data_IF_040974224266
#
_entry.id   IF_040974224266
#
_cell.length_a   1.000
_cell.length_b   1.000
_cell.length_c   1.000
_cell.angle_alpha   90.00
_cell.angle_beta   90.00
_cell.angle_gamma   90.00
#
_symmetry.space_group_name_H-M   'P 1'
#
loop_
_entity.id
_entity.type
_entity.pdbx_description
1 polymer ?
#
# COMPACT_ATOMS: atom_id res chain seq x y z
N UNK A 1 12.63 6.83 -26.78
CA UNK A 1 13.76 7.29 -25.29
C UNK A 1 13.80 6.50 -24.76
N UNK A 2 15.09 6.53 -23.79
CA UNK A 2 15.51 5.48 -23.29
C UNK A 2 15.60 5.82 -21.39
N UNK A 3 15.89 4.94 -20.24
CA UNK A 3 15.90 5.36 -19.00
C UNK A 3 17.61 5.42 -18.97
N UNK A 4 17.66 6.39 -18.18
CA UNK A 4 18.96 7.16 -18.11
C UNK A 4 19.52 6.53 -16.32
N UNK A 5 18.74 5.56 -15.98
CA UNK A 5 19.49 4.85 -14.91
C UNK A 5 20.27 3.53 -15.43
N UNK A 6 19.85 2.69 -16.14
CA UNK A 6 19.63 1.55 -16.68
C UNK A 6 20.44 1.51 -18.25
N UNK A 7 20.17 2.70 -19.32
CA UNK A 7 20.28 2.89 -20.19
C UNK A 7 19.47 1.96 -21.59
N UNK A 8 18.46 1.34 -20.94
CA UNK A 8 17.58 0.48 -22.08
C UNK A 8 16.56 1.28 -22.61
N UNK A 9 16.60 1.17 -23.71
CA UNK A 9 15.15 1.82 -24.42
C UNK A 9 13.76 1.19 -23.59
N UNK A 10 13.02 2.60 -23.87
CA UNK A 10 11.61 2.33 -23.25
C UNK A 10 10.51 1.05 -24.27
N UNK A 11 10.11 0.39 -23.90
CA UNK A 11 8.90 -0.57 -24.71
C UNK A 11 8.14 -0.89 -23.71
N UNK A 12 6.92 -0.67 -24.30
CA UNK A 12 5.00 -0.88 -24.03
C UNK A 12 5.12 -1.99 -23.91
N UNK A 13 5.93 -2.55 -24.60
CA UNK A 13 5.78 -3.98 -25.14
C UNK A 13 6.22 -4.78 -23.78
N UNK A 14 7.24 -4.43 -22.94
CA UNK A 14 7.81 -4.82 -22.20
C UNK A 14 6.99 -4.00 -20.54
N UNK A 15 6.80 -5.05 -19.17
CA UNK A 15 6.45 -3.93 -18.27
C UNK A 15 7.88 -3.22 -17.76
N UNK A 16 8.59 -4.36 -17.17
CA UNK A 16 9.91 -3.74 -17.05
C UNK A 16 10.90 -2.46 -17.41
N UNK A 17 10.05 -2.18 -18.99
CA UNK A 17 10.64 -1.00 -19.46
C UNK A 17 9.56 -0.12 -19.80
N UNK A 18 8.42 -0.15 -19.21
CA UNK A 18 7.49 1.14 -19.40
C UNK A 18 8.57 2.31 -18.74
N UNK A 19 8.04 3.15 -19.31
CA UNK A 19 8.06 4.71 -18.46
C UNK A 19 7.52 4.78 -17.56
N UNK A 20 8.36 5.55 -16.67
CA UNK A 20 7.13 6.07 -15.60
C UNK A 20 7.66 7.56 -15.33
N UNK A 21 6.82 8.40 -15.01
CA UNK A 21 7.66 10.07 -14.73
C UNK A 21 7.14 9.83 -13.07
N UNK A 22 8.41 10.73 -12.38
CA UNK A 22 8.17 11.17 -11.57
C UNK A 22 7.86 12.30 -11.32
N UNK A 23 6.43 12.67 -10.52
CA UNK A 23 5.10 13.43 -10.15
C UNK A 23 6.25 14.76 -9.57
N UNK A 24 6.89 14.60 -8.77
CA UNK A 24 7.62 15.49 -8.26
C UNK A 24 8.95 15.93 -8.83
N UNK A 25 9.35 15.77 -9.43
CA UNK A 25 10.46 16.64 -10.57
C UNK A 25 9.96 16.03 -12.03
N UNK A 26 9.44 15.53 -12.42
CA UNK A 26 9.16 15.21 -14.19
C UNK A 26 9.92 14.31 -14.85
N UNK A 27 11.29 13.87 -14.29
CA UNK A 27 12.16 12.74 -14.61
C UNK A 27 11.71 11.54 -14.88
N UNK A 28 11.95 11.20 -15.83
CA UNK A 28 11.34 9.66 -15.89
C UNK A 28 12.42 8.88 -16.32
N UNK A 29 11.96 7.52 -15.70
CA UNK A 29 12.51 6.11 -15.10
C UNK A 29 11.78 4.78 -15.76
N UNK A 30 12.38 3.65 -16.09
CA UNK A 30 11.81 2.35 -16.15
C UNK A 30 11.06 1.99 -15.05
N UNK A 31 10.05 1.57 -15.05
CA UNK A 31 9.46 0.51 -13.93
C UNK A 31 10.00 -0.59 -13.44
N UNK A 32 11.23 -0.95 -13.62
CA UNK A 32 12.26 -2.14 -13.20
C UNK A 32 13.66 -0.80 -13.02
N UNK A 33 13.95 -0.06 -13.06
CA UNK A 33 14.24 1.09 -11.87
C UNK A 33 13.47 1.49 -11.21
N UNK A 34 12.44 2.34 -11.04
CA UNK A 34 11.75 2.71 -10.60
C UNK A 34 11.17 1.59 -8.72
N UNK A 35 10.87 0.66 -9.36
CA UNK A 35 10.72 -0.54 -8.41
C UNK A 35 12.08 -0.99 -7.65
N UNK A 36 13.28 -1.34 -8.44
CA UNK A 36 14.80 -1.09 -8.01
C UNK A 36 15.07 -0.47 -7.13
N UNK A 37 14.50 0.98 -7.23
CA UNK A 37 14.73 2.32 -5.78
C UNK A 37 13.93 1.97 -4.84
N UNK A 38 12.69 1.56 -5.06
CA UNK A 38 11.75 1.15 -3.73
C UNK A 38 11.39 0.12 -3.33
N UNK A 39 12.41 -1.23 -3.24
CA UNK A 39 12.67 -2.49 -2.70
C UNK A 39 12.23 -2.63 -1.56
N UNK A 40 12.82 -1.34 -0.59
CA UNK A 40 13.06 -1.02 0.87
C UNK A 40 12.15 0.22 1.22
N UNK A 41 11.35 1.17 0.44
CA UNK A 41 11.45 2.28 0.74
C UNK A 41 10.05 2.85 0.24
N UNK A 42 8.92 3.81 1.53
CA UNK A 42 7.87 4.17 0.84
C UNK A 42 8.45 5.28 -0.26
N UNK A 43 9.56 5.81 -0.74
CA UNK A 43 10.18 6.97 -1.08
C UNK A 43 10.69 6.72 -2.27
N UNK A 44 10.81 7.11 -3.30
CA UNK A 44 11.40 6.91 -4.27
C UNK A 44 12.71 8.47 -4.54
N UNK A 45 13.78 8.56 -4.42
CA UNK A 45 14.46 9.10 -4.45
C UNK A 45 14.98 9.59 -5.63
N UNK A 46 14.82 10.61 -6.72
CA UNK A 46 14.99 10.84 -7.44
C UNK A 46 16.86 11.14 -7.93
N UNK A 47 17.46 10.22 -8.79
CA UNK A 47 19.16 10.07 -8.58
C UNK A 47 19.71 11.83 -9.23
N UNK A 48 18.82 11.72 -10.66
CA UNK A 48 18.95 12.99 -11.24
C UNK A 48 19.10 14.64 -10.01
N UNK A 49 18.06 14.84 -9.48
CA UNK A 49 17.67 16.27 -8.52
C UNK A 49 17.76 15.73 -7.34
N UNK A 50 17.24 14.43 -6.72
CA UNK A 50 17.50 13.77 -5.33
C UNK A 50 16.24 14.21 -4.67
N UNK A 51 15.42 14.60 -5.44
CA UNK A 51 13.59 15.15 -5.46
C UNK A 51 13.24 13.70 -4.70
N UNK A 52 12.27 13.49 -3.78
CA UNK A 52 11.91 12.54 -3.00
C UNK A 52 9.86 12.88 -3.65
N UNK A 53 10.08 11.36 -4.26
CA UNK A 53 8.86 11.48 -4.55
C UNK A 53 8.33 10.12 -3.85
N UNK A 54 6.79 11.04 -2.99
CA UNK A 54 6.05 9.62 -1.80
C UNK A 54 5.14 8.77 -3.29
N UNK A 55 5.33 7.59 -3.35
CA UNK A 55 4.31 6.71 -3.64
C UNK A 55 3.34 5.96 -2.91
N UNK A 56 2.37 6.60 -2.71
CA UNK A 56 1.41 6.15 -2.33
C UNK A 56 0.97 4.24 -2.19
N UNK A 57 1.79 3.36 -1.46
CA UNK A 57 1.09 2.71 -1.75
C UNK A 57 -0.17 1.61 -1.43
N UNK A 58 -0.63 1.78 -2.93
CA UNK A 58 -1.53 1.10 -3.05
C UNK A 58 -1.04 -0.18 -3.33
N UNK A 59 -0.50 -1.39 -2.65
CA UNK A 59 0.37 -2.47 -2.92
C UNK A 59 -1.36 -3.69 -3.63
N UNK A 60 -0.99 -3.15 -5.07
CA UNK A 60 -1.58 -4.50 -5.90
C UNK A 60 -0.53 -5.64 -5.98
N UNK A 61 -1.02 -6.20 -4.76
CA UNK A 61 -1.19 -7.63 -4.94
C UNK A 61 -2.30 -8.87 -4.57
N UNK A 62 -3.42 -8.09 -5.36
CA UNK A 62 -4.66 -8.69 -5.41
C UNK A 62 -4.63 -9.21 -3.63
N UNK A 63 -4.79 -8.60 -2.97
CA UNK A 63 -4.70 -9.05 -1.41
C UNK A 63 -6.00 -9.05 -0.69
N UNK A 64 -6.80 -9.73 -1.02
CA UNK A 64 -8.08 -10.59 -0.50
C UNK A 64 -6.94 -11.06 1.10
N UNK A 65 -6.54 -10.70 1.37
CA UNK A 65 -6.15 -10.96 3.16
C UNK A 65 -5.84 -10.36 3.62
N UNK A 66 -6.00 -10.50 4.89
CA UNK A 66 -5.63 -9.88 6.53
C UNK A 66 -4.52 -9.06 6.56
N UNK A 67 -4.33 -7.85 6.51
CA UNK A 67 -2.89 -7.39 6.60
C UNK A 67 -2.11 -7.89 8.02
N UNK A 68 -2.83 -8.34 9.43
CA UNK A 68 -2.40 -8.42 10.12
C UNK A 68 -2.20 -10.08 10.81
N UNK A 69 -2.76 -11.27 10.07
CA UNK A 69 -2.87 -12.36 10.30
C UNK A 69 -2.59 -12.88 8.91
N UNK A 70 -2.12 -12.34 7.84
CA UNK A 70 -2.20 -12.22 6.46
C UNK A 70 -2.77 -14.21 6.08
N UNK A 71 -3.99 -14.08 6.54
CA UNK A 71 -5.19 -14.79 6.17
C UNK A 71 -6.07 -14.28 5.01
N UNK A 72 -6.46 -15.31 3.93
CA UNK A 72 -7.08 -15.04 2.87
C UNK A 72 -8.68 -14.31 3.39
N UNK A 73 -9.25 -13.23 3.37
CA UNK A 73 -10.85 -12.99 2.85
C UNK A 73 -11.30 -13.96 2.66
N UNK A 74 -12.60 -14.80 3.35
CA UNK A 74 -13.45 -15.66 3.26
C UNK A 74 -14.51 -15.29 3.18
N UNK A 75 -15.87 -14.87 2.85
CA UNK A 75 -17.25 -14.35 3.09
C UNK A 75 -17.79 -15.49 3.94
N UNK A 76 -17.48 -16.67 3.40
CA UNK A 76 -17.87 -17.84 3.90
C UNK A 76 -17.68 -18.51 5.65
N UNK A 77 -17.06 -17.69 5.93
CA UNK A 77 -16.56 -17.75 7.14
C UNK A 77 -16.10 -16.59 8.06
N UNK A 78 -17.26 -16.60 8.74
CA UNK A 78 -17.16 -15.56 10.22
C UNK A 78 -15.97 -14.60 10.42
N UNK A 79 -14.89 -15.80 10.37
CA UNK A 79 -13.58 -14.73 11.47
C UNK A 79 -13.00 -14.15 9.94
N UNK A 80 -12.98 -14.66 8.64
CA UNK A 80 -12.22 -14.00 7.92
C UNK A 80 -12.86 -13.21 7.29
N UNK A 81 -14.50 -12.22 7.50
CA UNK A 81 -14.99 -11.08 6.84
C UNK A 81 -14.25 -9.87 7.03
N UNK A 82 -13.95 -9.79 5.89
CA UNK A 82 -13.24 -7.97 6.18
C UNK A 82 -14.03 -7.02 6.59
N UNK A 83 -13.58 -6.16 8.05
CA UNK A 83 -14.60 -4.82 8.33
C UNK A 83 -13.65 -4.06 8.14
N UNK A 84 -14.55 -2.89 8.06
CA UNK A 84 -13.81 -1.22 7.74
C UNK A 84 -13.87 -0.41 8.64
N UNK A 85 -13.11 0.14 9.71
CA UNK A 85 -12.64 0.93 10.52
C UNK A 85 -13.09 2.79 9.82
N UNK A 86 -14.25 3.00 10.04
CA UNK A 86 -15.14 3.95 9.76
C UNK A 86 -14.08 4.90 10.28
N UNK A 87 -12.88 5.26 11.20
CA UNK A 87 -12.33 6.39 11.67
C UNK A 87 -11.18 6.43 10.98
N UNK A 88 -10.51 5.46 10.29
CA UNK A 88 -9.46 5.41 9.52
C UNK A 88 -9.33 5.14 7.78
N UNK A 89 -10.37 4.27 7.70
CA UNK A 89 -10.60 3.55 6.54
C UNK A 89 -9.93 2.34 6.42
N UNK A 90 -9.20 1.66 7.67
CA UNK A 90 -7.90 0.41 7.14
C UNK A 90 -9.55 -1.02 7.57
N UNK A 91 -8.88 -1.99 6.41
CA UNK A 91 -9.77 -3.23 6.53
C UNK A 91 -8.83 -4.22 7.18
N UNK A 92 -9.76 -4.83 8.48
CA UNK A 92 -9.23 -5.96 8.51
C UNK A 92 -10.06 -7.24 8.97
N UNK A 93 -9.46 -8.59 8.98
CA UNK A 93 -10.50 -9.52 8.95
C UNK A 93 -11.09 -10.23 10.93
N UNK A 94 -12.72 -10.35 11.03
CA UNK A 94 -13.40 -10.02 11.84
C UNK A 94 -12.61 -10.58 13.19
N UNK A 95 -12.04 -11.97 13.24
CA UNK A 95 -10.92 -11.99 14.17
C UNK A 95 -9.91 -11.35 14.51
N UNK A 96 -9.22 -10.48 13.95
CA UNK A 96 -8.44 -9.88 14.00
C UNK A 96 -8.96 -8.12 14.69
N UNK A 97 -10.07 -7.89 14.31
CA UNK A 97 -10.94 -6.70 14.74
C UNK A 97 -11.16 -6.52 16.00
N UNK A 98 -11.51 -8.52 16.55
CA UNK A 98 -12.22 -8.77 18.00
C UNK A 98 -10.80 -8.72 18.61
N UNK A 99 -9.91 -8.89 18.35
CA UNK A 99 -8.43 -8.75 18.98
C UNK A 99 -7.90 -7.49 19.25
N UNK A 100 -8.38 -6.49 18.91
CA UNK A 100 -7.84 -5.24 18.98
C UNK A 100 -9.31 -4.12 19.48
N UNK A 101 -10.82 -5.03 19.89
CA UNK A 101 -11.34 -4.31 20.62
C UNK A 101 -10.92 -4.81 22.32
N UNK A 102 -10.77 -3.72 22.82
CA UNK A 102 -10.70 -3.45 24.62
C UNK A 102 -11.70 -2.09 24.97
N UNK A 103 -12.12 -2.58 26.18
CA UNK A 103 -13.40 -1.56 26.39
C UNK A 103 -14.05 -0.91 25.45
N UNK A 104 -14.97 -1.58 24.76
CA UNK A 104 -15.67 -0.71 23.62
C UNK A 104 -15.31 0.01 22.77
N UNK A 105 -14.00 -0.34 22.16
CA UNK A 105 -13.27 0.41 21.54
C UNK A 105 -12.26 -0.48 20.83
N UNK A 106 -11.53 0.25 19.36
CA UNK A 106 -11.12 -0.63 18.81
C UNK A 106 -9.77 0.19 17.98
N UNK A 107 -9.08 -0.26 18.69
CA UNK A 107 -7.63 0.40 18.39
C UNK A 107 -6.85 -0.22 16.91
N UNK A 108 -6.73 0.82 15.95
CA UNK A 108 -6.19 0.83 14.44
C UNK A 108 -4.62 0.28 14.71
N UNK A 109 -4.21 -0.78 14.35
CA UNK A 109 -2.75 -1.14 14.50
C UNK A 109 -1.91 -0.34 13.27
N UNK A 110 -2.82 -0.34 12.22
CA UNK A 110 -2.09 0.67 11.23
C UNK A 110 -1.43 2.00 11.77
N UNK A 111 -2.69 2.90 11.96
CA UNK A 111 -2.56 4.25 12.08
C UNK A 111 -2.45 4.71 13.73
N UNK A 112 -3.40 3.73 14.57
CA UNK A 112 -3.36 3.67 16.12
C UNK A 112 -4.59 5.04 16.29
N UNK A 113 -5.25 5.02 15.73
CA UNK A 113 -6.76 5.83 15.66
C UNK A 113 -7.70 4.55 16.27
N UNK A 114 -8.46 5.41 17.40
CA UNK A 114 -9.47 4.56 18.09
C UNK A 114 -10.64 5.12 17.63
N UNK A 115 -11.56 3.64 17.18
CA UNK A 115 -12.96 3.81 16.69
C UNK A 115 -13.46 3.68 18.18
N UNK A 116 -14.14 4.25 18.27
CA UNK A 116 -15.58 3.68 19.89
C UNK A 116 -16.47 2.26 18.87
N UNK A 117 -16.80 1.32 19.51
CA UNK A 117 -18.23 0.94 19.09
C UNK A 117 -19.37 1.71 19.46
N UNK A 118 -19.64 2.42 20.75
CA UNK A 118 -20.34 2.90 21.30
C UNK A 118 -20.75 3.70 20.56
N UNK A 119 -21.89 4.18 19.90
CA UNK A 119 -22.54 5.00 19.74
C UNK A 119 -23.37 5.59 20.61
N UNK A 120 -23.03 7.33 20.73
CA UNK A 120 -24.29 7.62 21.84
C UNK A 120 -25.44 7.31 20.92
N UNK A 121 -26.69 6.60 21.62
CA UNK A 121 -27.72 6.76 21.34
C UNK A 121 -28.40 6.22 19.73
#
# INVERSE_FOLDING_TARGET
MECKICFQKFSPNLPELTPRILTSCGHTICEKCAENLLKNYKKLKCPFDRIVTYVSEDSDDSNMDCQICLQKYNGNSKNRIPRILKKCGHTMCHQCLKKQEEDDQIVCPFDRKVTRLRAEQ
#
